data_IF_861041360072
#
_entry.id   IF_861041360072
#
_cell.length_a   1.000
_cell.length_b   1.000
_cell.length_c   1.000
_cell.angle_alpha   90.00
_cell.angle_beta   90.00
_cell.angle_gamma   90.00
#
_symmetry.space_group_name_H-M   'P 1'
#
loop_
_entity.id
_entity.type
_entity.pdbx_description
1 polymer ?
#
# COMPACT_ATOMS: atom_id res chain seq x y z
N UNK A 1 -19.16 -24.94 0.71
CA UNK A 1 -17.40 -25.08 1.29
C UNK A 1 -17.12 -24.26 2.51
N UNK A 2 -16.03 -24.10 3.27
CA UNK A 2 -15.73 -23.53 4.54
C UNK A 2 -14.81 -22.59 3.28
N UNK A 3 -15.04 -21.13 4.74
CA UNK A 3 -14.29 -19.88 3.52
C UNK A 3 -12.60 -20.25 3.66
N UNK A 4 -12.06 -20.70 4.49
CA UNK A 4 -10.34 -21.72 4.10
C UNK A 4 -10.29 -22.48 3.22
N UNK A 5 -10.94 -23.20 2.81
CA UNK A 5 -11.12 -24.12 1.10
C UNK A 5 -11.24 -23.31 0.38
N UNK A 6 -12.04 -22.11 0.40
CA UNK A 6 -12.34 -21.03 -0.74
C UNK A 6 -11.08 -20.63 -1.23
N UNK A 7 -10.41 -19.73 0.16
CA UNK A 7 -9.16 -19.26 0.33
C UNK A 7 -8.35 -20.37 -0.56
N UNK A 8 -7.92 -21.68 -0.08
CA UNK A 8 -7.05 -22.62 -0.87
C UNK A 8 -6.96 -22.56 -2.28
N UNK A 9 -8.55 -22.98 -2.91
CA UNK A 9 -8.67 -23.18 -4.21
C UNK A 9 -8.42 -21.35 -5.03
N UNK A 10 -8.30 -20.68 -4.18
CA UNK A 10 -8.35 -19.43 -4.96
C UNK A 10 -6.42 -19.32 -4.76
N UNK A 11 -5.64 -19.72 -3.46
CA UNK A 11 -4.05 -19.66 -3.31
C UNK A 11 -3.75 -20.27 -4.42
N UNK A 12 -4.26 -21.54 -4.70
CA UNK A 12 -3.73 -22.40 -5.89
C UNK A 12 -3.58 -22.10 -7.28
N UNK A 13 -4.76 -21.67 -7.28
CA UNK A 13 -5.23 -20.60 -8.73
C UNK A 13 -4.26 -19.58 -8.93
N UNK A 14 -3.90 -18.77 -8.01
CA UNK A 14 -2.93 -17.88 -8.14
C UNK A 14 -1.62 -18.01 -7.99
N UNK A 15 -1.11 -19.46 -7.64
CA UNK A 15 -0.18 -20.06 -7.74
C UNK A 15 0.44 -20.47 -8.73
N UNK A 16 -0.56 -20.99 -9.67
CA UNK A 16 -0.34 -22.04 -10.99
C UNK A 16 -0.52 -20.65 -11.96
N UNK A 17 -1.41 -19.86 -11.95
CA UNK A 17 -0.80 -18.69 -12.83
C UNK A 17 0.46 -17.45 -12.59
N UNK A 18 0.71 -17.24 -11.46
CA UNK A 18 1.75 -16.85 -10.60
C UNK A 18 3.30 -17.90 -11.63
N UNK A 19 3.02 -18.68 -11.41
CA UNK A 19 3.94 -20.24 -12.17
C UNK A 19 4.47 -20.02 -13.46
N UNK A 20 3.39 -20.00 -14.08
CA UNK A 20 3.36 -20.09 -15.78
C UNK A 20 3.60 -18.65 -16.28
N UNK A 21 3.23 -17.45 -15.27
CA UNK A 21 4.04 -16.23 -15.65
C UNK A 21 5.47 -15.94 -15.45
N UNK A 22 6.01 -16.99 -14.44
CA UNK A 22 7.32 -17.04 -14.05
C UNK A 22 8.26 -17.95 -15.56
N UNK A 23 7.47 -18.98 -15.79
CA UNK A 23 8.35 -19.71 -16.51
C UNK A 23 7.79 -19.28 -18.12
N UNK A 24 7.16 -19.01 -18.44
CA UNK A 24 7.09 -18.01 -19.61
C UNK A 24 7.90 -16.67 -19.64
N UNK A 25 8.22 -15.89 -18.69
CA UNK A 25 9.38 -14.69 -18.84
C UNK A 25 10.77 -15.34 -18.84
N UNK A 26 11.13 -16.53 -17.99
CA UNK A 26 11.94 -17.30 -18.23
C UNK A 26 12.21 -17.75 -19.69
N UNK A 27 11.35 -18.85 -19.92
CA UNK A 27 11.53 -19.11 -21.69
C UNK A 27 11.91 -18.27 -22.40
N UNK A 28 11.29 -17.45 -21.93
CA UNK A 28 11.66 -16.00 -23.14
C UNK A 28 12.96 -15.52 -23.25
N UNK A 29 13.47 -14.70 -21.81
CA UNK A 29 14.85 -14.82 -21.66
C UNK A 29 16.12 -15.79 -21.68
N UNK A 30 15.82 -16.92 -21.34
CA UNK A 30 17.26 -18.03 -21.43
C UNK A 30 16.93 -19.21 -22.65
N UNK A 31 15.76 -19.14 -23.43
CA UNK A 31 14.90 -19.85 -24.21
C UNK A 31 15.19 -21.53 -23.58
N UNK A 32 15.56 -21.77 -22.47
CA UNK A 32 15.22 -23.21 -21.90
C UNK A 32 14.59 -22.99 -20.60
N UNK A 33 13.74 -24.52 -20.14
CA UNK A 33 13.15 -24.31 -18.97
C UNK A 33 14.19 -24.84 -17.78
N UNK A 34 14.38 -24.19 -17.09
CA UNK A 34 15.77 -24.41 -16.14
C UNK A 34 15.03 -25.24 -15.01
N UNK A 35 15.56 -25.59 -13.92
CA UNK A 35 15.07 -26.22 -12.71
C UNK A 35 14.88 -25.28 -11.99
N UNK A 36 15.80 -24.14 -11.96
CA UNK A 36 16.02 -22.72 -10.70
C UNK A 36 14.33 -22.33 -11.18
N UNK A 37 14.09 -21.70 -11.93
CA UNK A 37 12.71 -21.17 -12.30
C UNK A 37 11.51 -21.95 -11.38
N UNK A 38 11.40 -23.48 -11.76
CA UNK A 38 10.44 -23.89 -10.53
C UNK A 38 10.71 -24.00 -9.16
N UNK A 39 11.72 -23.89 -9.33
CA UNK A 39 12.49 -24.07 -7.48
C UNK A 39 11.76 -22.24 -6.91
N UNK A 40 12.11 -21.21 -7.94
CA UNK A 40 11.21 -20.15 -7.12
C UNK A 40 10.06 -20.15 -7.28
N UNK A 41 9.16 -20.48 -8.18
CA UNK A 41 8.10 -20.74 -8.18
C UNK A 41 7.12 -21.49 -6.53
N UNK A 42 7.82 -22.66 -6.86
CA UNK A 42 7.62 -23.57 -5.58
C UNK A 42 8.22 -23.17 -4.19
N UNK A 43 8.69 -22.03 -4.06
CA UNK A 43 9.11 -21.42 -2.52
C UNK A 43 8.10 -19.98 -2.65
N UNK A 44 7.71 -19.48 -3.47
CA UNK A 44 6.79 -18.66 -3.57
C UNK A 44 5.68 -19.14 -3.28
N UNK A 45 4.94 -20.38 -3.37
CA UNK A 45 3.91 -20.86 -3.35
C UNK A 45 3.68 -21.23 -1.87
N UNK A 46 5.20 -22.05 -1.16
CA UNK A 46 5.42 -22.60 -0.32
C UNK A 46 4.82 -21.58 0.96
N UNK A 47 5.27 -20.31 0.72
CA UNK A 47 5.29 -18.93 1.23
C UNK A 47 3.68 -19.01 1.81
N UNK A 48 3.23 -18.43 0.54
CA UNK A 48 1.79 -18.36 0.43
C UNK A 48 0.57 -19.75 1.65
N UNK A 49 1.22 -20.67 0.88
CA UNK A 49 0.54 -21.78 1.65
C UNK A 49 0.57 -21.80 3.18
N UNK A 50 1.95 -21.38 3.69
CA UNK A 50 2.84 -21.49 4.88
C UNK A 50 1.38 -20.49 5.47
N UNK A 51 1.64 -19.26 5.14
CA UNK A 51 0.53 -18.15 5.78
C UNK A 51 -0.70 -18.35 5.85
N UNK A 52 -1.19 -19.24 4.72
CA UNK A 52 -2.83 -19.90 4.90
C UNK A 52 -2.85 -21.04 5.86
N UNK A 53 -2.08 -22.02 5.95
CA UNK A 53 -1.90 -22.67 7.61
C UNK A 53 -2.39 -21.99 8.54
N UNK A 54 -1.50 -20.85 8.78
CA UNK A 54 -1.47 -20.03 9.98
C UNK A 54 -2.96 -19.42 9.93
N UNK A 55 -3.25 -18.95 8.94
CA UNK A 55 -4.41 -18.16 8.83
C UNK A 55 -5.63 -19.65 9.37
N UNK A 56 -5.18 -20.69 9.06
CA UNK A 56 -6.65 -21.43 9.21
C UNK A 56 -6.62 -22.10 10.94
N UNK A 57 -5.23 -21.61 11.44
CA UNK A 57 -4.75 -21.98 12.45
C UNK A 57 -5.95 -21.18 13.93
N UNK A 58 -5.34 -19.55 13.37
CA UNK A 58 -5.47 -18.32 14.03
C UNK A 58 -6.41 -17.47 14.05
N UNK A 59 -6.87 -17.49 12.27
CA UNK A 59 -7.83 -16.72 11.96
C UNK A 59 -9.02 -17.49 11.21
N UNK A 60 -9.77 -18.42 11.77
CA UNK A 60 -10.31 -19.98 10.72
C UNK A 60 -11.66 -18.69 10.38
N UNK A 61 -12.21 -17.36 10.72
CA UNK A 61 -13.30 -17.26 10.15
C UNK A 61 -12.78 -15.55 9.51
N UNK A 62 -11.75 -15.22 9.38
CA UNK A 62 -11.30 -14.22 8.53
C UNK A 62 -11.56 -14.54 6.99
N UNK A 63 -11.41 -12.99 6.13
CA UNK A 63 -12.01 -12.93 5.24
C UNK A 63 -10.90 -13.95 4.21
N UNK A 64 -10.89 -14.70 3.09
CA UNK A 64 -10.98 -15.92 2.03
C UNK A 64 -9.94 -15.15 1.10
N UNK A 65 -10.39 -13.47 0.92
CA UNK A 65 -9.86 -13.05 -0.60
C UNK A 65 -8.78 -12.07 -0.75
N UNK A 66 -8.37 -11.84 0.69
CA UNK A 66 -7.32 -10.60 0.92
C UNK A 66 -6.26 -11.78 0.56
N UNK A 67 -5.53 -12.56 0.91
CA UNK A 67 -4.58 -13.37 0.97
C UNK A 67 -4.57 -13.62 -0.02
N UNK A 68 -5.19 -14.49 -0.88
CA UNK A 68 -5.07 -14.86 -2.50
C UNK A 68 -4.68 -13.43 -3.60
N UNK A 69 -5.63 -12.17 -3.50
CA UNK A 69 -5.12 -11.37 -3.86
C UNK A 69 -4.08 -10.83 -3.67
N UNK A 70 -3.00 -10.90 -2.47
CA UNK A 70 -2.07 -10.37 -2.05
C UNK A 70 -1.02 -11.58 -3.01
N UNK A 71 -1.23 -12.42 -3.12
CA UNK A 71 -0.22 -13.90 -3.45
C UNK A 71 -0.33 -13.52 -5.00
N UNK A 72 -1.71 -12.83 -5.82
CA UNK A 72 -1.35 -12.55 -6.97
C UNK A 72 -1.05 -11.21 -7.18
N UNK A 73 -0.93 -10.31 -6.79
CA UNK A 73 -0.19 -9.11 -6.87
C UNK A 73 0.93 -9.38 -6.70
N UNK A 74 1.80 -9.88 -5.69
CA UNK A 74 3.20 -10.36 -5.41
C UNK A 74 3.73 -11.02 -6.42
N UNK A 75 2.90 -12.15 -7.35
CA UNK A 75 3.70 -12.79 -7.87
C UNK A 75 4.20 -12.05 -9.36
N UNK A 76 2.48 -11.03 -9.39
CA UNK A 76 2.99 -10.23 -10.77
C UNK A 76 4.14 -9.25 -10.54
N UNK A 77 4.22 -8.28 -9.53
CA UNK A 77 5.34 -7.74 -9.12
C UNK A 77 6.87 -8.37 -9.91
N UNK A 78 7.15 -9.89 -8.70
CA UNK A 78 8.07 -10.52 -8.81
C UNK A 78 8.36 -11.15 -10.15
N UNK A 79 7.70 -11.70 -10.99
CA UNK A 79 7.77 -11.79 -12.51
C UNK A 79 8.29 -10.79 -13.33
N UNK A 80 7.68 -9.26 -12.61
CA UNK A 80 7.55 -8.27 -13.33
C UNK A 80 9.43 -7.70 -13.12
N UNK A 81 9.45 -8.05 -11.86
CA UNK A 81 11.12 -7.50 -11.46
C UNK A 81 12.04 -8.51 -12.07
N UNK A 82 11.64 -9.52 -12.33
CA UNK A 82 12.68 -10.60 -12.44
C UNK A 82 13.24 -10.60 -13.85
N UNK A 83 12.26 -9.95 -14.82
CA UNK A 83 11.97 -10.17 -16.06
C UNK A 83 12.99 -8.75 -16.33
N UNK A 84 12.83 -7.68 -15.49
CA UNK A 84 13.44 -6.44 -15.96
C UNK A 84 14.88 -6.64 -14.80
N UNK A 85 15.18 -6.99 -14.12
CA UNK A 85 16.50 -7.19 -13.53
C UNK A 85 16.28 -8.43 -12.17
N UNK A 86 16.97 -9.54 -12.82
CA UNK A 86 17.02 -10.74 -11.73
C UNK A 86 17.53 -10.71 -10.49
N UNK A 87 18.51 -9.76 -9.74
CA UNK A 87 19.09 -9.59 -9.36
C UNK A 87 18.32 -9.34 -7.90
N UNK A 88 17.23 -7.85 -8.47
CA UNK A 88 16.62 -7.58 -7.26
C UNK A 88 15.45 -8.53 -7.04
N UNK A 89 15.01 -9.35 -7.88
CA UNK A 89 13.43 -10.77 -8.08
C UNK A 89 14.49 -11.15 -6.58
N UNK A 90 15.38 -11.79 -6.85
CA UNK A 90 15.88 -12.79 -5.07
C UNK A 90 16.01 -11.90 -4.10
N UNK A 91 16.20 -10.26 -3.54
CA UNK A 91 16.32 -9.56 -2.51
C UNK A 91 14.89 -9.06 -2.51
N UNK A 92 13.94 -9.10 -3.29
CA UNK A 92 12.11 -9.27 -3.44
C UNK A 92 11.65 -9.59 -3.15
N UNK A 93 12.48 -11.52 -3.02
CA UNK A 93 12.10 -12.93 -2.72
C UNK A 93 12.73 -12.78 -0.97
N UNK A 94 13.78 -12.12 -0.45
CA UNK A 94 14.39 -12.44 0.76
C UNK A 94 12.98 -11.37 1.56
N UNK A 95 12.58 -10.11 0.88
CA UNK A 95 11.83 -8.93 1.92
C UNK A 95 10.54 -10.11 1.62
N UNK A 96 10.24 -10.74 1.07
CA UNK A 96 8.97 -11.24 0.80
C UNK A 96 8.96 -12.42 2.07
N UNK A 97 9.79 -12.83 2.65
CA UNK A 97 9.88 -14.09 3.65
C UNK A 97 10.44 -12.93 4.54
N UNK A 98 10.78 -11.74 4.83
CA UNK A 98 10.86 -11.18 6.24
C UNK A 98 9.60 -10.55 6.23
N UNK A 99 8.74 -9.83 5.46
CA UNK A 99 7.34 -9.52 5.64
C UNK A 99 6.47 -11.03 6.21
N UNK A 100 6.63 -11.73 5.69
CA UNK A 100 5.42 -13.33 5.71
C UNK A 100 6.21 -13.38 7.50
N UNK A 101 7.42 -13.41 7.99
CA UNK A 101 7.84 -13.27 9.03
C UNK A 101 7.11 -12.11 9.74
N UNK A 102 6.74 -11.14 9.92
CA UNK A 102 6.23 -10.24 10.48
C UNK A 102 5.01 -10.21 10.32
N UNK A 103 4.20 -11.09 9.55
CA UNK A 103 2.72 -11.32 9.43
C UNK A 103 2.53 -12.17 10.37
N UNK A 104 2.74 -13.91 10.36
CA UNK A 104 3.29 -14.40 11.60
C UNK A 104 3.46 -13.80 12.88
N UNK A 105 4.21 -12.80 12.75
CA UNK A 105 5.06 -12.12 14.33
C UNK A 105 3.26 -11.21 15.08
N UNK A 106 2.78 -10.49 13.75
CA UNK A 106 1.65 -9.95 13.82
C UNK A 106 0.58 -10.61 14.48
N UNK A 107 0.52 -11.52 13.96
CA UNK A 107 -1.09 -12.50 14.22
C UNK A 107 -0.97 -12.86 15.44
N UNK A 108 1.00 -13.45 15.86
CA UNK A 108 1.25 -14.20 17.04
C UNK A 108 1.29 -13.44 18.23
N UNK A 109 2.02 -12.16 18.31
CA UNK A 109 2.29 -11.37 19.26
C UNK A 109 1.01 -10.30 19.72
N UNK A 110 0.30 -10.10 18.48
CA UNK A 110 -1.01 -8.82 18.89
C UNK A 110 -1.89 -9.98 19.49
N UNK A 111 -2.62 -11.21 18.67
CA UNK A 111 -3.65 -12.21 19.12
C UNK A 111 -4.58 -11.40 19.09
N UNK A 112 -5.27 -10.36 19.60
CA UNK A 112 -5.98 -9.22 19.40
C UNK A 112 -5.53 -7.99 18.94
N UNK A 113 -5.90 -7.39 17.70
CA UNK A 113 -5.63 -5.93 17.67
C UNK A 113 -6.26 -5.09 18.49
N UNK A 114 -7.15 -4.92 19.73
CA UNK A 114 -8.01 -4.23 20.39
C UNK A 114 -6.94 -3.82 21.29
N UNK A 115 -5.86 -4.64 21.44
CA UNK A 115 -4.79 -4.38 22.20
C UNK A 115 -4.01 -2.96 21.50
N UNK A 116 -3.39 -2.58 20.39
CA UNK A 116 -3.30 -1.91 19.71
C UNK A 116 -3.98 -0.40 19.99
N UNK A 117 -5.17 -0.22 20.47
CA UNK A 117 -5.78 0.83 20.75
C UNK A 117 -5.12 1.20 22.66
N UNK A 118 -5.07 0.47 23.49
CA UNK A 118 -4.42 0.44 24.19
C UNK A 118 -3.56 1.73 24.51
N UNK A 119 -2.56 1.04 23.50
CA UNK A 119 -0.96 1.26 23.53
C UNK A 119 -0.84 2.64 22.17
N UNK A 120 -2.16 3.03 21.62
CA UNK A 120 -2.11 4.11 20.77
C UNK A 120 -0.93 5.71 20.45
N UNK A 121 -0.94 5.92 21.80
CA UNK A 121 0.06 7.08 21.87
C UNK A 121 1.58 6.45 21.33
N UNK A 122 1.89 4.98 22.46
CA UNK A 122 3.02 4.82 22.18
C UNK A 122 3.35 4.22 20.88
N UNK A 123 2.40 3.60 20.00
CA UNK A 123 2.50 3.04 18.54
C UNK A 123 2.79 4.17 17.30
N UNK A 124 2.15 5.17 17.94
CA UNK A 124 1.99 6.90 17.19
C UNK A 124 3.39 7.89 17.39
N UNK A 125 3.87 7.51 18.84
CA UNK A 125 5.39 8.33 19.30
C UNK A 125 6.55 6.70 18.70
N UNK A 126 6.62 5.88 18.13
CA UNK A 126 7.09 5.01 17.39
C UNK A 126 6.89 5.08 15.87
N UNK A 127 6.23 5.77 15.21
CA UNK A 127 5.51 6.16 13.93
C UNK A 127 6.27 7.39 14.07
N UNK A 128 6.41 7.96 14.61
CA UNK A 128 7.79 9.96 14.56
C UNK A 128 8.63 9.43 14.65
N UNK A 129 9.30 8.45 15.69
CA UNK A 129 10.06 8.27 15.65
C UNK A 129 11.21 7.69 15.16
N UNK A 130 10.32 7.14 14.01
CA UNK A 130 10.62 6.32 12.72
C UNK A 130 11.23 7.51 11.54
N UNK A 131 10.20 8.34 11.85
CA UNK A 131 10.62 9.48 10.59
C UNK A 131 11.52 10.38 11.23
N UNK A 132 11.96 10.36 12.58
CA UNK A 132 13.18 11.08 12.85
C UNK A 132 14.04 10.55 13.19
N UNK A 133 14.40 9.27 12.97
CA UNK A 133 15.42 8.30 12.38
C UNK A 133 15.93 8.28 11.13
N UNK A 134 14.83 8.71 10.47
CA UNK A 134 15.43 8.78 9.04
C UNK A 134 15.54 9.93 8.67
N UNK A 135 15.72 10.92 9.74
CA UNK A 135 16.24 12.27 9.23
C UNK A 135 17.97 12.13 9.84
N UNK A 136 17.78 11.47 10.96
CA UNK A 136 18.94 11.36 11.52
C UNK A 136 20.28 10.18 10.68
N UNK A 137 19.50 9.31 10.54
CA UNK A 137 20.68 7.86 9.96
C UNK A 137 20.33 7.96 8.67
N UNK A 138 19.38 8.63 7.99
CA UNK A 138 19.30 8.11 6.60
C UNK A 138 20.77 8.45 5.75
N UNK A 139 20.28 7.86 4.39
CA UNK A 139 21.53 8.15 3.52
C UNK A 139 20.82 9.18 2.57
N UNK A 140 21.45 9.80 1.70
CA UNK A 140 20.63 10.92 0.67
C UNK A 140 21.00 9.91 -0.64
N UNK A 141 19.90 9.78 -1.20
CA UNK A 141 19.78 8.93 -2.80
C UNK A 141 18.98 9.55 -3.52
N UNK A 142 19.49 10.34 -4.69
CA UNK A 142 18.55 11.21 -5.80
C UNK A 142 18.09 12.44 -4.95
N UNK A 143 18.96 13.15 -3.85
CA UNK A 143 18.47 13.85 -3.35
C UNK A 143 17.51 14.28 -2.02
N UNK A 144 16.82 12.75 -1.92
CA UNK A 144 16.14 12.73 -0.53
C UNK A 144 16.90 11.44 0.20
N UNK A 145 16.08 11.81 1.46
CA UNK A 145 16.83 10.97 2.48
C UNK A 145 15.78 9.95 3.31
N UNK A 146 15.89 9.28 2.13
CA UNK A 146 14.71 8.13 2.76
C UNK A 146 14.89 6.91 3.28
N UNK A 147 16.15 6.69 3.25
CA UNK A 147 16.67 4.90 3.22
C UNK A 147 17.54 4.97 4.13
N UNK A 148 17.49 4.22 5.41
CA UNK A 148 18.56 3.50 6.27
C UNK A 148 19.36 2.06 6.04
N UNK A 149 20.15 2.30 5.68
CA UNK A 149 20.87 1.04 5.30
C UNK A 149 21.64 0.26 6.55
N UNK A 150 20.95 -0.99 6.82
CA UNK A 150 21.59 -2.14 8.19
C UNK A 150 21.70 -3.44 7.54
N UNK A 151 22.63 -3.87 7.55
CA UNK A 151 22.90 -5.37 7.86
C UNK A 151 22.56 -5.84 6.42
N UNK A 152 22.87 -5.37 5.36
CA UNK A 152 22.98 -5.60 3.88
C UNK A 152 21.45 -5.10 3.29
N UNK A 153 20.54 -4.61 4.26
CA UNK A 153 19.18 -4.04 3.94
C UNK A 153 19.18 -2.86 3.46
N UNK A 154 18.05 -2.26 2.77
CA UNK A 154 17.79 -1.01 2.81
C UNK A 154 16.24 -0.56 3.21
N UNK A 155 16.32 0.31 4.69
CA UNK A 155 14.67 0.00 5.39
C UNK A 155 14.29 1.40 5.13
N UNK A 156 13.29 1.80 4.76
CA UNK A 156 12.28 2.62 4.19
C UNK A 156 11.59 2.76 5.67
N UNK A 157 11.58 3.01 6.77
CA UNK A 157 10.80 3.96 8.24
C UNK A 157 9.55 4.65 7.88
N UNK A 158 9.09 5.07 6.70
CA UNK A 158 8.17 5.86 6.22
C UNK A 158 6.92 4.88 6.32
N UNK A 159 7.53 3.87 5.49
CA UNK A 159 6.17 2.41 5.49
C UNK A 159 6.18 1.84 6.51
N UNK A 160 6.22 1.80 7.78
CA UNK A 160 5.64 1.36 8.87
C UNK A 160 5.39 2.45 10.02
N UNK A 161 6.13 3.57 10.06
CA UNK A 161 5.08 4.69 10.21
C UNK A 161 4.05 5.03 9.47
N UNK A 162 3.74 4.75 8.39
CA UNK A 162 2.36 5.02 7.91
C UNK A 162 1.38 3.88 8.39
N UNK A 163 1.69 2.97 9.02
CA UNK A 163 0.91 1.83 10.13
C UNK A 163 0.60 2.40 11.60
N UNK A 164 1.75 2.81 11.77
CA UNK A 164 1.62 3.26 13.52
C UNK A 164 0.78 4.81 13.34
N UNK A 165 0.80 5.42 12.46
CA UNK A 165 0.17 6.91 12.24
C UNK A 165 -1.81 6.30 12.44
N UNK A 166 -1.93 5.28 11.38
CA UNK A 166 -3.03 4.77 11.22
C UNK A 166 -3.92 3.83 12.54
N UNK A 167 -3.05 3.21 13.23
CA UNK A 167 -3.07 2.57 14.47
C UNK A 167 -3.53 3.93 15.57
N UNK A 168 -2.72 4.74 15.41
CA UNK A 168 -3.04 6.10 16.33
C UNK A 168 -4.33 6.69 16.03
N UNK A 169 -4.48 7.42 14.71
CA UNK A 169 -5.70 7.71 13.98
C UNK A 169 -6.75 7.31 14.53
N UNK A 170 -7.02 5.93 14.31
CA UNK A 170 -8.03 4.83 14.48
C UNK A 170 -8.22 4.91 15.90
N UNK A 171 -7.48 4.93 16.87
CA UNK A 171 -7.59 4.68 18.21
C UNK A 171 -7.98 6.26 18.97
N UNK A 172 -7.66 7.13 18.94
CA UNK A 172 -7.68 8.36 19.00
C UNK A 172 -9.13 9.08 18.53
N UNK A 173 -9.29 8.89 16.88
CA UNK A 173 -10.55 9.44 16.79
C UNK A 173 -11.89 8.86 17.49
N UNK A 174 -11.63 7.28 17.46
CA UNK A 174 -12.55 6.54 18.16
C UNK A 174 -12.97 7.40 19.68
N UNK A 175 -11.62 7.44 20.42
CA UNK A 175 -12.10 8.00 21.24
C UNK A 175 -12.74 9.50 21.38
N UNK A 176 -12.21 10.29 20.75
CA UNK A 176 -12.45 11.64 20.60
C UNK A 176 -13.72 11.90 19.71
N UNK A 177 -14.51 10.96 18.87
CA UNK A 177 -15.28 11.43 17.68
C UNK A 177 -16.26 12.87 17.89
N UNK A 178 -16.93 12.27 19.00
CA UNK A 178 -18.09 13.04 19.80
C UNK A 178 -17.53 14.15 20.00
N UNK A 179 -16.81 14.42 20.83
CA UNK A 179 -16.41 15.78 20.51
C UNK A 179 -15.43 16.56 19.43
N UNK A 180 -14.85 15.73 18.64
CA UNK A 180 -14.52 16.51 17.29
C UNK A 180 -15.68 16.76 16.48
N UNK A 181 -17.16 16.20 16.89
CA UNK A 181 -17.66 16.40 16.07
C UNK A 181 -18.66 17.56 16.13
N UNK A 182 -18.71 18.13 17.78
CA UNK A 182 -19.60 19.11 18.07
C UNK A 182 -18.91 20.55 18.00
N UNK A 183 -18.97 21.58 17.06
CA UNK A 183 -18.04 22.74 17.29
C UNK A 183 -18.36 23.20 18.41
N UNK A 184 -16.97 24.14 19.22
CA UNK A 184 -17.75 24.84 20.14
C UNK A 184 -17.17 26.26 19.98
N UNK A 185 -15.98 26.38 18.67
CA UNK A 185 -15.78 27.89 18.26
C UNK A 185 -15.88 27.58 16.46
N UNK A 186 -16.57 29.24 16.53
CA UNK A 186 -16.27 29.49 14.92
C UNK A 186 -15.18 30.48 14.61
N UNK A 187 -14.37 29.86 13.52
CA UNK A 187 -13.09 30.69 13.38
C UNK A 187 -12.85 31.01 11.88
N UNK A 188 -13.32 32.59 11.67
CA UNK A 188 -13.68 32.41 10.33
C UNK A 188 -15.15 32.07 9.20
N UNK A 189 -15.63 32.11 10.45
CA UNK A 189 -16.75 31.27 10.30
C UNK A 189 -17.08 29.99 9.83
N UNK A 190 -15.76 29.17 10.10
CA UNK A 190 -15.85 27.60 10.23
C UNK A 190 -16.00 26.80 11.83
N UNK A 191 -17.11 26.38 11.59
CA UNK A 191 -17.18 25.39 13.43
C UNK A 191 -16.09 24.45 13.79
N UNK A 192 -14.93 25.11 14.37
CA UNK A 192 -13.95 24.08 15.13
C UNK A 192 -14.31 23.59 16.47
N UNK A 193 -13.48 22.11 16.23
CA UNK A 193 -13.70 21.42 17.96
C UNK A 193 -12.92 22.80 18.72
N UNK A 194 -12.98 22.34 20.37
CA UNK A 194 -11.86 22.41 21.40
C UNK A 194 -10.43 22.38 21.03
N UNK A 195 -9.73 22.90 21.00
CA UNK A 195 -8.29 22.91 20.84
C UNK A 195 -7.73 21.86 21.15
N UNK A 196 -8.35 21.76 22.98
CA UNK A 196 -7.73 20.26 23.64
C UNK A 196 -8.13 19.17 22.85
N UNK A 197 -8.75 18.81 21.96
CA UNK A 197 -9.05 17.54 21.56
C UNK A 197 -8.88 17.75 20.14
N UNK A 198 -8.59 18.64 19.37
CA UNK A 198 -8.01 18.69 17.67
C UNK A 198 -6.56 18.86 17.68
N UNK A 199 -6.06 19.79 19.23
CA UNK A 199 -4.27 19.68 18.71
C UNK A 199 -3.26 18.74 19.27
N UNK A 200 -3.62 17.63 19.71
CA UNK A 200 -3.18 16.07 19.68
C UNK A 200 -2.79 15.59 18.36
N UNK A 201 -3.97 15.64 17.34
CA UNK A 201 -4.14 15.48 16.44
C UNK A 201 -3.50 16.26 15.29
N UNK A 202 -3.29 17.82 15.38
CA UNK A 202 -2.83 18.31 14.76
C UNK A 202 -1.35 18.69 14.89
N UNK A 203 -0.78 18.16 15.89
CA UNK A 203 0.45 17.98 16.28
C UNK A 203 1.38 16.77 15.43
N UNK A 204 0.41 15.33 15.65
CA UNK A 204 0.47 14.41 15.22
C UNK A 204 1.15 14.23 13.52
N UNK A 205 -0.04 15.47 12.67
CA UNK A 205 0.24 15.49 11.49
C UNK A 205 1.03 16.45 11.48
N UNK A 206 0.81 17.46 11.36
CA UNK A 206 2.23 18.44 11.31
C UNK A 206 3.44 17.64 11.50
N UNK A 207 3.62 17.63 12.68
CA UNK A 207 5.20 16.85 12.68
C UNK A 207 5.50 15.49 11.76
N UNK A 208 4.23 14.84 11.59
CA UNK A 208 4.80 14.39 10.26
C UNK A 208 4.74 14.52 8.96
N UNK A 209 4.14 15.49 8.78
CA UNK A 209 4.28 16.19 7.33
C UNK A 209 5.88 17.15 7.59
N UNK A 210 5.84 17.32 8.55
CA UNK A 210 7.25 18.37 8.40
C UNK A 210 8.42 17.62 8.64
N UNK A 211 8.00 16.17 9.75
CA UNK A 211 9.65 15.58 8.67
C UNK A 211 9.82 14.85 7.31
N UNK A 212 8.41 14.25 6.38
CA UNK A 212 8.32 14.20 5.08
C UNK A 212 9.19 15.34 4.38
N UNK A 213 8.37 16.43 4.69
CA UNK A 213 9.07 17.52 3.77
C UNK A 213 10.66 17.47 4.44
N UNK A 214 10.89 17.67 5.26
CA UNK A 214 12.72 17.48 5.26
C UNK A 214 13.14 16.32 4.86
N UNK A 215 12.56 15.61 4.82
CA UNK A 215 13.20 13.78 3.93
C UNK A 215 13.18 14.05 2.23
N UNK A 216 12.69 15.21 1.88
CA UNK A 216 11.86 15.85 0.11
C UNK A 216 10.98 14.19 0.14
N UNK A 217 10.21 13.44 1.10
CA UNK A 217 9.27 12.59 0.44
C UNK A 217 7.85 13.17 0.40
N UNK A 218 7.46 13.76 -0.71
CA UNK A 218 6.76 14.38 -0.90
C UNK A 218 5.53 13.57 -1.39
N UNK A 219 5.25 12.48 -1.59
CA UNK A 219 5.01 11.18 -2.32
C UNK A 219 4.11 10.86 -0.99
N UNK A 220 4.77 10.08 0.29
CA UNK A 220 4.49 9.60 1.14
C UNK A 220 3.64 10.92 2.57
N UNK A 221 4.09 11.98 2.32
CA UNK A 221 3.20 13.32 2.90
C UNK A 221 2.27 13.74 2.31
N UNK A 222 1.95 13.07 0.87
CA UNK A 222 0.43 13.49 0.21
C UNK A 222 -0.10 12.26 0.59
N UNK A 223 0.35 11.08 0.99
CA UNK A 223 -0.24 9.97 1.28
C UNK A 223 -1.13 10.05 2.93
N UNK A 224 0.30 10.43 3.79
CA UNK A 224 -0.05 11.48 5.25
C UNK A 224 -1.66 11.23 5.34
N UNK A 225 -1.16 12.94 4.63
CA UNK A 225 -2.47 13.92 4.19
C UNK A 225 -3.78 13.11 4.48
N UNK A 226 -3.65 12.57 2.85
CA UNK A 226 -4.88 11.79 2.58
C UNK A 226 -5.26 10.86 3.35
N UNK A 227 -4.55 10.18 4.18
CA UNK A 227 -4.99 9.09 5.34
C UNK A 227 -5.71 9.93 6.12
N UNK A 228 -4.90 11.46 6.75
CA UNK A 228 -5.25 11.89 8.00
C UNK A 228 -6.44 12.70 8.01
N UNK A 229 -6.91 13.17 6.63
CA UNK A 229 -8.16 13.46 6.06
C UNK A 229 -9.28 12.45 6.13
N UNK A 230 -9.09 11.70 5.09
CA UNK A 230 -9.78 10.08 4.69
C UNK A 230 -11.29 9.83 6.19
N UNK A 231 -9.69 9.47 7.66
CA UNK A 231 -10.04 8.89 8.70
C UNK A 231 -10.87 10.18 9.31
N UNK A 232 -10.40 11.07 9.46
CA UNK A 232 -11.35 12.86 10.36
C UNK A 232 -12.36 12.46 9.52
N UNK A 233 -12.57 12.54 8.33
CA UNK A 233 -13.93 12.19 7.70
C UNK A 233 -15.18 10.87 7.79
N UNK A 234 -14.36 9.70 7.99
CA UNK A 234 -15.10 8.87 8.52
C UNK A 234 -15.25 8.75 9.84
N UNK A 235 -14.32 9.68 10.76
CA UNK A 235 -15.11 9.34 12.03
C UNK A 235 -15.83 10.30 12.69
N UNK A 236 -15.68 11.26 12.09
CA UNK A 236 -16.71 12.70 12.23
C UNK A 236 -18.24 12.82 11.74
N UNK A 237 -18.02 12.41 10.27
CA UNK A 237 -18.83 12.62 8.94
C UNK A 237 -19.34 14.29 8.48
N UNK A 238 -17.68 15.10 9.12
CA UNK A 238 -18.08 16.14 8.62
C UNK A 238 -17.42 16.62 7.85
N UNK A 239 -17.85 16.73 6.13
CA UNK A 239 -17.31 17.92 5.21
C UNK A 239 -16.28 18.75 5.73
N UNK A 240 -16.36 19.57 7.00
CA UNK A 240 -15.19 20.62 7.18
C UNK A 240 -14.10 20.12 7.02
N UNK A 241 -13.73 18.90 7.24
CA UNK A 241 -12.35 18.73 7.62
C UNK A 241 -11.95 18.12 6.41
N UNK A 242 -12.84 17.81 5.30
CA UNK A 242 -12.47 17.25 4.00
C UNK A 242 -11.98 18.64 3.45
N UNK A 243 -12.90 19.67 3.61
CA UNK A 243 -12.55 20.79 2.65
C UNK A 243 -11.28 22.10 3.23
N UNK A 244 -11.29 21.52 4.82
CA UNK A 244 -10.50 22.21 5.42
C UNK A 244 -9.11 21.40 5.12
N UNK A 245 -9.00 20.34 5.11
CA UNK A 245 -7.55 19.68 4.28
C UNK A 245 -6.91 19.54 3.26
N UNK A 246 -8.16 19.64 1.97
CA UNK A 246 -7.77 19.92 1.17
C UNK A 246 -7.30 21.46 0.76
N UNK A 247 -7.54 22.68 1.06
CA UNK A 247 -7.22 23.90 1.47
C UNK A 247 -6.06 24.23 1.88
N UNK A 248 -6.07 23.50 2.92
CA UNK A 248 -4.32 23.07 3.96
C UNK A 248 -3.11 22.66 2.68
N UNK A 249 -3.99 21.17 1.73
CA UNK A 249 -2.95 20.90 1.08
C UNK A 249 -2.85 21.70 -0.28
N UNK A 250 -3.53 22.81 -0.69
CA UNK A 250 -3.29 23.29 -1.94
C UNK A 250 -2.48 24.78 -1.47
N UNK A 251 -2.60 25.22 -0.20
CA UNK A 251 -1.70 25.84 0.32
C UNK A 251 -0.38 25.32 0.41
N UNK A 252 -0.34 24.30 0.81
CA UNK A 252 1.08 23.34 0.79
C UNK A 252 1.66 23.34 -0.20
N UNK A 253 1.00 22.63 -1.34
CA UNK A 253 1.49 22.71 -2.62
C UNK A 253 1.66 24.22 -3.58
N UNK A 254 0.79 24.88 -3.32
CA UNK A 254 1.55 26.05 -3.65
C UNK A 254 2.91 26.81 -3.03
N UNK A 255 2.68 26.49 -2.12
CA UNK A 255 4.15 27.13 -1.47
C UNK A 255 5.38 26.04 -1.84
N UNK A 256 4.87 25.24 -1.57
CA UNK A 256 6.32 23.97 -2.20
C UNK A 256 6.18 24.20 -3.66
N UNK A 257 5.97 24.52 -4.69
CA UNK A 257 5.98 25.40 -5.75
C UNK A 257 6.36 26.46 -5.98
N UNK A 258 6.14 27.05 -4.93
CA UNK A 258 7.10 28.46 -4.86
C UNK A 258 8.39 28.36 -4.90
N UNK A 259 9.03 27.14 -3.67
CA UNK A 259 10.16 27.36 -2.84
C UNK A 259 10.79 26.09 -3.43
N UNK A 260 10.36 25.49 -3.77
CA UNK A 260 10.65 23.55 -4.17
C UNK A 260 11.42 23.06 -5.41
N UNK A 261 12.44 23.50 -6.16
CA UNK A 261 12.81 23.51 -7.74
C UNK A 261 12.03 21.71 -7.79
N UNK A 262 12.18 21.21 -7.01
CA UNK A 262 12.37 19.26 -7.38
C UNK A 262 10.58 19.68 -7.84
N UNK A 263 9.69 20.02 -7.08
CA UNK A 263 8.15 19.67 -6.91
C UNK A 263 8.02 20.76 -8.39
N UNK A 264 8.10 22.05 -8.63
CA UNK A 264 8.08 22.53 -9.66
C UNK A 264 8.47 21.68 -11.24
N UNK A 265 9.88 21.48 -10.93
CA UNK A 265 9.81 19.97 -11.86
C UNK A 265 8.99 19.10 -12.34
N UNK A 266 8.35 18.37 -11.35
CA UNK A 266 7.73 17.50 -11.44
C UNK A 266 6.15 17.78 -11.75
N UNK A 267 5.99 19.25 -11.50
CA UNK A 267 4.74 19.83 -12.16
C UNK A 267 5.12 20.53 -13.37
N UNK A 268 5.79 21.08 -13.73
CA UNK A 268 6.02 21.11 -15.29
C UNK A 268 5.84 20.36 -16.11
N UNK A 269 6.60 19.15 -15.78
CA UNK A 269 6.65 17.72 -16.48
C UNK A 269 5.12 17.00 -16.43
N UNK A 270 4.66 17.19 -15.55
CA UNK A 270 3.24 16.64 -15.57
C UNK A 270 2.36 17.62 -16.51
N UNK A 271 2.78 18.58 -16.40
CA UNK A 271 1.75 19.51 -17.65
C UNK A 271 2.15 19.89 -18.93
N UNK A 272 3.07 19.68 -19.15
CA UNK A 272 4.12 19.64 -20.42
C UNK A 272 5.10 18.95 -20.64
N UNK A 273 5.14 17.50 -20.85
CA UNK A 273 6.39 17.30 -21.11
C UNK A 273 7.61 16.97 -22.16
N UNK A 274 7.05 17.39 -22.95
CA UNK A 274 7.30 17.26 -24.41
C UNK A 274 8.33 18.24 -24.40
N UNK A 275 8.77 19.71 -24.31
CA UNK A 275 10.00 20.38 -23.79
C UNK A 275 10.99 19.87 -22.99
N UNK A 276 10.76 19.01 -22.45
CA UNK A 276 11.84 17.97 -21.10
C UNK A 276 11.65 17.03 -21.88
N UNK A 277 11.83 16.63 -22.80
CA UNK A 277 11.95 15.05 -23.35
C UNK A 277 13.30 14.37 -23.03
N UNK A 278 13.96 15.17 -23.11
CA UNK A 278 15.77 15.02 -23.16
C UNK A 278 16.27 14.82 -21.81
N UNK A 279 15.20 15.38 -20.71
CA UNK A 279 15.93 15.79 -19.38
C UNK A 279 14.88 15.04 -18.78
N UNK A 280 14.26 15.96 -17.70
CA UNK A 280 13.25 15.26 -16.59
C UNK A 280 11.82 14.90 -17.24
N UNK A 281 11.25 15.30 -18.20
CA UNK A 281 10.20 14.79 -18.99
C UNK A 281 10.68 13.23 -19.78
N UNK A 282 12.17 13.28 -19.70
CA UNK A 282 12.19 11.65 -20.47
C UNK A 282 11.53 10.25 -19.56
N UNK A 283 11.73 10.14 -19.19
CA UNK A 283 11.12 9.16 -17.88
C UNK A 283 9.56 8.97 -18.19
N UNK A 284 9.10 9.88 -18.48
CA UNK A 284 7.13 10.00 -18.07
C UNK A 284 7.02 9.72 -19.37
N UNK A 285 7.29 10.11 -20.63
CA UNK A 285 7.22 10.36 -22.26
C UNK A 285 7.56 8.56 -22.17
N UNK A 286 8.32 8.09 -22.14
CA UNK A 286 9.08 6.79 -22.28
C UNK A 286 7.61 5.51 -21.65
N UNK A 287 7.63 6.39 -20.45
CA UNK A 287 6.56 4.86 -19.64
C UNK A 287 5.25 5.44 -20.37
N UNK A 288 4.72 6.88 -21.23
CA UNK A 288 3.77 6.56 -21.51
C UNK A 288 3.79 5.76 -23.44
N UNK A 289 4.82 6.12 -23.62
CA UNK A 289 5.29 5.06 -24.79
C UNK A 289 4.90 4.03 -24.56
N UNK A 290 5.93 3.30 -23.80
CA UNK A 290 5.66 1.76 -23.32
C UNK A 290 4.28 1.04 -23.47
N UNK A 291 3.36 1.81 -22.77
CA UNK A 291 2.07 1.63 -21.81
C UNK A 291 0.95 2.08 -23.25
N UNK A 292 1.81 2.78 -24.24
CA UNK A 292 1.03 2.25 -25.86
C UNK A 292 1.77 1.42 -26.56
N UNK A 293 2.64 1.00 -27.04
CA UNK A 293 3.04 0.06 -27.26
C UNK A 293 2.55 -1.43 -27.18
N UNK A 294 1.83 -1.09 -25.66
CA UNK A 294 0.87 -2.60 -24.64
C UNK A 294 0.18 -2.81 -25.72
N UNK A 295 -1.00 -1.65 -26.49
CA UNK A 295 -2.15 -2.32 -26.95
C UNK A 295 -3.33 -2.86 -26.21
N UNK A 296 -3.97 -3.46 -26.65
CA UNK A 296 -5.06 -4.15 -25.84
C UNK A 296 -4.57 -5.82 -25.49
N UNK A 297 -4.02 -6.09 -25.86
CA UNK A 297 -3.91 -7.55 -25.41
C UNK A 297 -2.59 -7.39 -25.30
N UNK A 298 -1.61 -6.59 -25.26
CA UNK A 298 0.02 -7.12 -24.71
C UNK A 298 0.69 -7.33 -25.65
N UNK A 299 2.47 -6.92 -26.10
CA UNK A 299 2.95 -7.92 -26.30
C UNK A 299 3.42 -9.25 -26.01
N UNK A 300 2.82 -9.74 -24.91
CA UNK A 300 2.80 -10.47 -24.04
C UNK A 300 4.29 -11.06 -22.95
N UNK A 301 4.18 -12.13 -21.80
CA UNK A 301 5.24 -12.14 -20.91
C UNK A 301 6.32 -12.40 -21.41
N UNK A 302 7.54 -11.32 -21.33
CA UNK A 302 9.15 -11.21 -21.87
C UNK A 302 9.33 -10.80 -22.67
N UNK A 303 8.48 -10.31 -23.89
CA UNK A 303 8.27 -9.87 -25.30
C UNK A 303 8.30 -8.44 -25.52
N UNK A 304 7.91 -7.78 -23.98
CA UNK A 304 7.98 -6.36 -24.57
C UNK A 304 8.81 -5.71 -24.59
N UNK A 305 9.37 -4.71 -25.34
CA UNK A 305 10.24 -3.52 -25.44
C UNK A 305 10.72 -3.03 -24.20
N UNK A 306 11.26 -3.48 -23.12
CA UNK A 306 11.65 -3.03 -22.04
C UNK A 306 12.76 -2.85 -21.72
N UNK A 307 13.57 -3.67 -22.43
CA UNK A 307 15.13 -2.96 -22.32
C UNK A 307 15.73 -2.95 -23.13
N UNK A 308 16.71 -2.40 -23.39
CA UNK A 308 17.63 -2.02 -24.54
C UNK A 308 18.99 -2.85 -24.92
N UNK A 309 19.35 -3.35 -26.05
CA UNK A 309 19.85 -4.12 -26.04
C UNK A 309 21.23 -4.61 -25.41
N UNK A 310 21.47 -3.36 -24.62
CA UNK A 310 22.87 -3.82 -23.51
C UNK A 310 21.87 -3.78 -21.80
N UNK A 311 20.75 -4.49 -21.83
CA UNK A 311 19.80 -4.30 -21.13
C UNK A 311 19.67 -3.46 -19.84
N UNK A 312 20.18 -2.30 -20.16
CA UNK A 312 19.34 -1.23 -19.34
C UNK A 312 17.47 -1.00 -19.65
N UNK A 313 17.21 -0.47 -18.66
CA UNK A 313 15.43 -0.22 -18.64
C UNK A 313 15.37 0.31 -19.77
N UNK A 314 14.36 0.57 -20.70
CA UNK A 314 13.92 1.84 -21.33
C UNK A 314 13.18 3.09 -20.53
N UNK A 315 12.72 2.58 -19.38
CA UNK A 315 12.47 3.67 -18.61
C UNK A 315 12.89 3.66 -17.10
N UNK A 316 13.81 4.88 -17.08
CA UNK A 316 14.68 4.95 -16.06
C UNK A 316 13.31 4.12 -14.67
N UNK A 317 14.24 3.04 -13.32
CA UNK A 317 13.29 2.95 -12.24
C UNK A 317 12.37 2.39 -13.04
N UNK A 318 11.95 1.28 -13.91
CA UNK A 318 10.96 0.83 -14.25
C UNK A 318 10.92 -0.23 -13.13
N UNK A 319 11.04 -0.98 -12.53
CA UNK A 319 11.25 -1.98 -11.77
C UNK A 319 10.32 -1.73 -10.21
N UNK A 320 10.74 -0.29 -9.85
CA UNK A 320 10.31 1.11 -8.80
C UNK A 320 9.13 1.79 -8.94
N UNK A 321 9.29 2.62 -9.59
CA UNK A 321 7.98 3.28 -10.19
C UNK A 321 7.46 3.32 -11.15
N UNK A 322 7.41 2.73 -12.26
CA UNK A 322 7.06 2.82 -13.29
C UNK A 322 6.79 1.03 -13.25
N UNK A 323 6.76 0.25 -12.72
CA UNK A 323 6.28 -1.48 -12.67
C UNK A 323 5.31 -1.32 -13.81
N UNK A 324 3.98 -0.90 -13.05
CA UNK A 324 2.91 -0.43 -13.84
C UNK A 324 2.80 -0.70 -15.37
N UNK A 325 4.14 0.47 -15.73
CA UNK A 325 4.12 0.30 -17.45
C UNK A 325 4.61 -0.58 -17.97
N UNK A 326 5.34 -1.68 -17.33
CA UNK A 326 6.25 -3.03 -17.90
C UNK A 326 4.68 -4.13 -17.89
N UNK A 327 4.03 -3.66 -16.75
CA UNK A 327 2.69 -4.85 -16.63
C UNK A 327 1.62 -4.42 -17.69
N UNK A 328 1.38 -3.12 -18.31
CA UNK A 328 0.34 -2.48 -19.46
C UNK A 328 0.87 -2.87 -20.59
N UNK A 329 2.63 -2.67 -20.92
CA UNK A 329 3.22 -3.12 -22.23
C UNK A 329 3.30 -4.48 -22.44
N UNK A 330 3.19 -5.32 -21.33
CA UNK A 330 3.40 -6.88 -21.81
C UNK A 330 1.74 -7.80 -21.52
N UNK A 331 1.16 -7.41 -20.57
CA UNK A 331 -0.09 -7.34 -20.75
C UNK A 331 -0.76 -6.76 -21.64
N UNK A 332 -0.86 -5.87 -21.89
CA UNK A 332 -1.81 -4.85 -22.58
C UNK A 332 -2.98 -4.27 -21.52
N UNK A 333 -3.77 -3.37 -22.32
CA UNK A 333 -5.09 -2.48 -21.54
C UNK A 333 -5.57 -3.76 -20.79
N UNK A 334 -6.37 -5.06 -21.04
CA UNK A 334 -7.03 -5.82 -20.03
C UNK A 334 -5.39 -5.88 -19.01
N UNK A 335 -4.39 -6.73 -19.56
CA UNK A 335 -3.78 -6.97 -18.31
C UNK A 335 -3.36 -5.90 -17.07
N UNK A 336 -3.28 -5.00 -17.97
CA UNK A 336 -3.53 -3.31 -16.81
C UNK A 336 -4.51 -3.36 -15.87
N UNK A 337 -5.84 -3.33 -16.57
CA UNK A 337 -7.11 -3.16 -16.02
C UNK A 337 -7.36 -4.51 -15.19
N UNK A 338 -6.83 -5.30 -15.29
CA UNK A 338 -6.61 -6.93 -14.23
C UNK A 338 -6.49 -7.11 -12.87
N UNK A 339 -5.23 -5.47 -13.25
CA UNK A 339 -4.20 -5.51 -11.59
C UNK A 339 -5.02 -4.12 -11.22
N UNK A 340 -5.46 -3.54 -11.84
CA UNK A 340 -6.37 -2.60 -11.21
C UNK A 340 -7.76 -2.90 -10.79
N UNK A 341 -8.29 -3.99 -11.23
CA UNK A 341 -9.66 -4.37 -10.55
C UNK A 341 -8.98 -5.44 -9.20
N UNK A 342 -7.51 -6.25 -9.07
CA UNK A 342 -7.59 -6.52 -7.90
C UNK A 342 -7.21 -5.71 -7.05
N UNK A 343 -7.08 -4.19 -7.18
CA UNK A 343 -6.75 -3.48 -6.34
C UNK A 343 -7.41 -3.17 -5.39
N UNK A 344 -8.76 -3.18 -6.36
CA UNK A 344 -10.12 -2.76 -6.17
C UNK A 344 -10.88 -3.51 -5.19
N UNK A 345 -10.83 -5.13 -5.86
CA UNK A 345 -11.21 -5.47 -5.13
C UNK A 345 -10.43 -6.21 -4.09
N UNK A 346 -9.31 -5.94 -3.39
CA UNK A 346 -8.41 -5.62 -2.30
C UNK A 346 -9.02 -4.39 -1.37
N UNK A 347 -9.11 -3.42 -2.19
CA UNK A 347 -9.61 -1.98 -1.18
C UNK A 347 -11.52 -2.25 -0.81
N UNK A 348 -11.73 -3.14 -1.78
CA UNK A 348 -13.27 -3.33 -1.11
C UNK A 348 -13.36 -4.37 -0.38
N UNK A 349 -12.74 -5.08 -0.08
CA UNK A 349 -12.88 -6.12 1.08
C UNK A 349 -12.11 -5.81 2.60
N UNK A 350 -11.27 -4.51 2.16
CA UNK A 350 -10.89 -4.12 3.38
C UNK A 350 -12.04 -2.61 4.10
N UNK A 351 -12.70 -2.11 2.79
CA UNK A 351 -13.68 -1.55 3.64
C UNK A 351 -14.74 -1.90 3.87
N UNK A 352 -15.13 -3.23 3.45
CA UNK A 352 -16.47 -4.52 3.95
C UNK A 352 -15.85 -4.82 5.13
N UNK A 353 -14.73 -5.17 5.50
CA UNK A 353 -14.58 -5.71 6.84
C UNK A 353 -14.57 -4.43 8.10
N UNK A 354 -14.42 -2.98 7.59
CA UNK A 354 -14.18 -2.31 8.62
C UNK A 354 -16.00 -1.71 8.82
N UNK A 355 -16.93 -1.93 7.09
CA UNK A 355 -18.53 -1.89 7.96
C UNK A 355 -18.98 -2.70 8.69
N UNK A 356 -18.47 -4.16 9.03
CA UNK A 356 -18.66 -5.11 9.55
C UNK A 356 -18.10 -5.14 10.69
N UNK A 357 -17.74 -4.87 11.09
CA UNK A 357 -16.72 -4.06 12.93
C UNK A 357 -17.62 -4.42 13.92
N UNK A 358 -17.27 -4.70 15.03
CA UNK A 358 -17.80 -4.52 15.58
C UNK A 358 -18.15 -3.32 16.73
N UNK A 359 -16.72 -2.66 16.69
CA UNK A 359 -16.46 -1.45 17.65
C UNK A 359 -15.57 -0.56 16.75
N UNK A 360 -15.72 0.69 17.05
CA UNK A 360 -15.27 1.85 16.38
C UNK A 360 -14.04 1.82 16.55
N UNK A 361 -13.15 1.17 16.86
CA UNK A 361 -11.65 1.22 17.16
C UNK A 361 -11.06 0.37 15.80
N UNK A 362 -11.73 -0.85 15.53
CA UNK A 362 -11.68 -1.95 14.56
C UNK A 362 -12.27 -1.23 13.38
N UNK A 363 -13.26 -0.12 13.40
CA UNK A 363 -13.86 -0.05 12.32
C UNK A 363 -13.29 0.98 11.50
N UNK A 364 -12.65 1.89 12.39
CA UNK A 364 -11.44 2.98 11.80
C UNK A 364 -10.23 2.24 11.41
N UNK A 365 -9.59 1.50 12.51
CA UNK A 365 -8.57 0.62 11.60
C UNK A 365 -8.23 0.20 10.70
N UNK A 366 -9.82 -0.56 9.91
CA UNK A 366 -9.51 -1.32 8.75
C UNK A 366 -10.04 -0.39 7.82
N UNK A 367 -11.17 0.59 8.30
CA UNK A 367 -10.80 1.48 7.34
C UNK A 367 -9.35 2.56 6.55
N UNK A 368 -9.07 2.88 7.86
CA UNK A 368 -7.51 3.60 7.87
C UNK A 368 -6.79 2.62 6.75
N UNK A 369 -6.63 1.54 6.99
CA UNK A 369 -5.14 0.44 6.59
C UNK A 369 -6.25 0.05 5.16
N UNK A 370 -7.07 0.08 4.95
CA UNK A 370 -7.90 0.07 3.23
C UNK A 370 -7.93 1.46 2.54
N UNK A 371 -8.17 2.31 3.23
CA UNK A 371 -7.62 3.85 2.74
C UNK A 371 -5.81 4.34 2.37
N UNK A 372 -5.40 3.79 3.32
CA UNK A 372 -3.99 4.27 2.89
C UNK A 372 -3.66 2.80 1.54
N UNK A 373 -3.79 1.85 1.63
CA UNK A 373 -3.81 1.02 0.41
C UNK A 373 -4.15 1.64 -0.60
N UNK A 374 -5.58 2.24 -0.69
CA UNK A 374 -5.98 2.24 -1.74
C UNK A 374 -5.61 3.80 -2.69
N UNK A 375 -5.14 4.58 -1.28
CA UNK A 375 -4.59 5.82 -1.64
C UNK A 375 -2.94 5.63 -2.60
N UNK A 376 -2.47 4.72 -2.07
CA UNK A 376 -1.01 4.93 -2.42
C UNK A 376 -0.71 3.93 -3.71
N UNK A 377 -2.05 2.59 -4.09
CA UNK A 377 -2.18 2.51 -5.28
C UNK A 377 -2.42 3.47 -6.64
N UNK A 378 -3.87 4.55 -5.99
CA UNK A 378 -3.76 5.14 -6.98
C UNK A 378 -3.35 6.45 -6.86
N UNK A 379 -2.29 7.33 -5.93
CA UNK A 379 -1.25 8.12 -6.96
C UNK A 379 -0.48 7.23 -7.57
N UNK A 380 0.25 6.21 -7.44
CA UNK A 380 1.58 5.36 -8.16
C UNK A 380 0.63 5.46 -9.46
N UNK A 381 -0.15 4.71 -9.57
CA UNK A 381 -0.82 4.37 -11.06
C UNK A 381 -1.51 5.68 -11.68
N UNK A 382 -1.92 6.89 -11.01
CA UNK A 382 -2.62 8.06 -11.39
C UNK A 382 -0.80 8.75 -11.98
N UNK A 383 0.08 8.88 -11.22
CA UNK A 383 1.55 8.71 -11.69
C UNK A 383 2.09 8.93 -13.09
N UNK A 384 2.13 7.69 -13.07
CA UNK A 384 2.68 6.73 -14.04
C UNK A 384 1.77 7.51 -15.39
N UNK A 385 0.57 7.26 -15.34
CA UNK A 385 -0.88 7.53 -16.36
C UNK A 385 -1.05 8.87 -16.41
N UNK A 386 -0.26 9.63 -16.29
CA UNK A 386 -0.34 11.38 -15.94
C UNK A 386 -1.55 11.96 -15.76
N UNK A 387 -2.39 11.00 -14.72
CA UNK A 387 -3.68 11.57 -13.99
C UNK A 387 -3.25 12.50 -12.95
N UNK A 388 -1.98 12.55 -12.38
CA UNK A 388 -1.46 13.15 -11.32
C UNK A 388 -0.27 13.67 -11.37
N UNK A 389 0.89 14.62 -10.83
CA UNK A 389 2.46 14.85 -11.06
C UNK A 389 2.70 13.20 -10.38
N UNK A 390 3.84 13.14 -10.76
CA UNK A 390 4.81 11.55 -10.16
C UNK A 390 4.95 11.69 -9.19
N UNK A 391 4.85 10.81 -7.87
CA UNK A 391 5.56 10.73 -6.73
C UNK A 391 6.64 10.50 -6.09
N UNK A 392 7.23 9.13 -6.84
CA UNK A 392 8.10 8.23 -6.25
C UNK A 392 7.51 7.50 -5.51
N UNK A 393 6.02 6.73 -4.78
CA UNK A 393 5.98 5.80 -4.03
C UNK A 393 6.03 4.24 -4.71
N UNK A 394 6.15 3.51 -3.68
CA UNK A 394 5.89 1.80 -4.39
C UNK A 394 4.31 1.80 -5.07
N UNK A 395 4.21 0.77 -5.56
CA UNK A 395 2.91 0.10 -6.12
C UNK A 395 2.96 -1.32 -4.96
N UNK A 396 1.52 -1.35 -4.11
CA UNK A 396 1.99 -2.14 -2.89
C UNK A 396 2.20 -3.81 -3.47
N UNK A 397 2.52 -4.91 -2.97
CA UNK A 397 2.77 -5.73 -3.80
C UNK A 397 3.70 -5.61 -5.21
N UNK A 398 3.86 -5.12 -5.83
CA UNK A 398 4.07 -5.20 -6.92
C UNK A 398 5.37 -4.35 -7.57
N UNK A 399 5.97 -3.16 -6.93
CA UNK A 399 7.02 -2.43 -6.82
C UNK A 399 8.11 -3.05 -6.58
N UNK A 400 9.33 -3.16 -6.81
CA UNK A 400 10.62 -3.39 -6.38
C UNK A 400 10.16 -2.82 -4.71
N UNK A 401 10.21 -2.86 -3.47
CA UNK A 401 10.62 -2.61 -2.64
C UNK A 401 10.58 -3.33 -1.15
N UNK A 402 11.23 -3.55 -0.53
CA UNK A 402 11.70 -4.52 0.45
C UNK A 402 10.68 -4.27 1.83
N UNK A 403 10.68 -2.84 2.12
CA UNK A 403 9.84 -2.30 3.07
C UNK A 403 8.76 -2.33 2.22
N UNK A 404 7.99 -1.79 1.90
CA UNK A 404 6.71 -1.55 1.02
C UNK A 404 6.03 -3.11 1.35
N UNK A 405 6.57 -4.12 0.65
CA UNK A 405 6.03 -5.21 0.91
C UNK A 405 5.94 -5.87 1.94
N UNK A 406 7.26 -5.51 3.26
CA UNK A 406 6.81 -5.89 4.46
C UNK A 406 5.68 -5.76 5.26
N UNK A 407 5.94 -3.63 5.26
CA UNK A 407 4.89 -3.02 5.65
C UNK A 407 3.15 -3.52 5.52
N UNK A 408 3.19 -4.04 4.00
CA UNK A 408 1.84 -3.98 3.19
C UNK A 408 1.42 -5.60 3.93
N UNK A 409 2.22 -6.62 4.13
CA UNK A 409 2.27 -8.01 4.72
C UNK A 409 1.63 -7.48 6.20
N UNK A 410 2.30 -6.78 7.08
CA UNK A 410 1.90 -6.02 8.60
C UNK A 410 0.29 -5.63 8.35
N UNK A 411 0.32 -4.77 7.44
CA UNK A 411 -1.30 -4.37 7.09
C UNK A 411 -2.15 -5.25 6.63
N UNK A 412 -1.75 -6.42 5.48
CA UNK A 412 -2.93 -7.65 5.24
C UNK A 412 -3.28 -8.28 6.70
N UNK A 413 -2.25 -8.77 7.71
CA UNK A 413 -2.30 -9.19 9.01
C UNK A 413 -3.35 -9.20 9.83
N UNK A 414 -3.41 -7.16 10.09
CA UNK A 414 -3.97 -6.52 10.95
C UNK A 414 -5.69 -6.58 10.26
N UNK A 415 -5.77 -6.79 9.14
CA UNK A 415 -6.67 -6.80 8.58
C UNK A 415 -7.75 -7.74 8.40
N UNK A 416 -7.00 -8.95 8.19
CA UNK A 416 -7.44 -10.50 8.33
C UNK A 416 -7.77 -10.68 10.05
N UNK A 417 -7.25 -10.01 10.93
CA UNK A 417 -7.44 -10.13 12.62
C UNK A 417 -8.44 -9.31 12.88
N UNK A 418 -9.13 -7.82 11.93
CA UNK A 418 -10.11 -7.19 12.66
C UNK A 418 -11.30 -8.35 11.79
N UNK A 419 -11.13 -8.53 10.63
CA UNK A 419 -12.09 -9.31 9.52
C UNK A 419 -12.50 -10.33 10.55
N UNK A 420 -11.78 -11.47 11.53
CA UNK A 420 -11.58 -12.91 12.01
C UNK A 420 -12.46 -12.60 13.00
N UNK A 421 -12.43 -11.27 14.03
CA UNK A 421 -12.94 -10.95 15.37
C UNK A 421 -14.50 -10.53 14.57
N UNK A 422 -14.69 -9.72 13.64
CA UNK A 422 -16.03 -9.12 12.96
C UNK A 422 -17.04 -10.53 12.75
N UNK A 423 -16.33 -11.46 11.74
CA UNK A 423 -17.20 -12.98 11.40
C UNK A 423 -17.68 -13.90 12.64
N UNK A 424 -16.60 -13.67 13.82
CA UNK A 424 -17.07 -14.54 15.07
C UNK A 424 -18.35 -14.14 15.63
N UNK A 425 -17.64 -12.57 16.01
CA UNK A 425 -19.15 -11.84 16.57
C UNK A 425 -20.60 -12.02 16.50
N UNK A 426 -20.29 -12.20 14.48
CA UNK A 426 -21.39 -11.76 13.81
C UNK A 426 -22.17 -13.36 13.96
N UNK A 427 -21.34 -14.19 13.65
CA UNK A 427 -21.89 -15.92 14.15
C UNK A 427 -22.59 -16.23 15.07
N UNK A 428 -21.87 -15.85 15.82
CA UNK A 428 -22.46 -15.94 17.51
C UNK A 428 -23.89 -15.10 17.51
N UNK A 429 -24.26 -13.73 16.95
CA UNK A 429 -25.27 -13.37 16.96
C UNK A 429 -26.22 -13.51 16.42
N UNK A 430 -25.80 -14.66 15.30
CA UNK A 430 -26.86 -14.78 14.15
C UNK A 430 -27.52 -16.55 14.80
N UNK A 431 -26.56 -17.09 15.34
CA UNK A 431 -27.07 -18.25 16.00
C UNK A 431 -28.07 -18.23 17.23
N UNK A 432 -27.52 -17.03 18.14
CA UNK A 432 -28.69 -17.06 19.04
C UNK A 432 -29.85 -16.72 18.35
N UNK A 433 -29.79 -15.20 17.75
CA UNK A 433 -31.61 -15.23 17.12
C UNK A 433 -32.04 -16.51 16.64
N UNK A 434 -31.53 -16.93 15.69
CA UNK A 434 -31.94 -18.49 15.29
C UNK A 434 -32.75 -19.35 16.22
N UNK A 435 -31.21 -19.27 17.77
CA UNK A 435 -32.21 -20.23 18.77
C UNK A 435 -33.42 -19.95 19.31
N UNK A 436 -33.52 -17.83 19.86
CA UNK A 436 -34.92 -17.74 20.33
C UNK A 436 -35.77 -17.78 19.64
N UNK A 437 -35.84 -17.67 17.78
CA UNK A 437 -37.01 -17.97 17.02
C UNK A 437 -37.75 -19.32 17.14
N UNK A 438 -36.77 -20.07 17.07
CA UNK A 438 -36.86 -21.86 18.03
C UNK A 438 -37.74 -22.36 18.76
N UNK A 439 -37.63 -21.06 19.42
CA UNK A 439 -38.13 -21.12 20.97
C UNK A 439 -39.59 -20.43 20.85
N UNK A 440 -40.11 -19.21 20.44
CA UNK A 440 -41.32 -18.75 20.34
C UNK A 440 -41.92 -18.81 19.30
#
# INVERSE_FOLDING_TARGET
MSRRNLELVFLVLAGAVSTMAYVSVYAGRFREINRVSIIYGVIFVAIFLLLHMLERLFLPQADPFLLPVTALLAAMGLTEIFRIKPSLALTQGQWLLVGAALFVLTVLIVRDHIRLDRYRYLIGAVGLALLVLTIVLGTTVNGAKLWIHAFGFSIQPSEFAKLAIVVFLAGYLDDKKVMLSVPQRHVLGVPLPAFKYFGPLLIMWVLSLAMLVFMKDFGMALLFMSIFVGLMYMATARIVYVVAGAGLFAAAGAIALAVVPHVQDRFTVWLDPWPHAAATGYQLLQSLFTIADGGVLGAGFGRGYLLYPNRQPVVPDLQTDFIFTAIANEMGLLGAAGIVLLYVLFVWRGFRIAVYAPDGFSKLLAAGLATAFALQTFIIIGGVTRLIPLTGITLPFVSYGGSSITANLVLVALLLMVSNRSNIIRGGSELERRRLAERG
#
